data_IF_171417113895
#
_entry.id   IF_171417113895
#
_cell.length_a   1.000
_cell.length_b   1.000
_cell.length_c   1.000
_cell.angle_alpha   90.00
_cell.angle_beta   90.00
_cell.angle_gamma   90.00
#
_symmetry.space_group_name_H-M   'P 1'
#
loop_
_entity.id
_entity.type
_entity.pdbx_description
1 polymer ?
#
# COMPACT_ATOMS: atom_id res chain seq x y z
N UNK A 1 2.93 -21.55 -11.78
CA UNK A 1 4.19 -20.39 -11.47
C UNK A 1 3.01 -18.92 -10.62
N UNK A 2 2.61 -19.09 -9.15
CA UNK A 2 1.63 -18.10 -8.74
C UNK A 2 2.06 -16.55 -8.92
N UNK A 3 2.15 -15.90 -9.50
CA UNK A 3 2.79 -14.48 -9.86
C UNK A 3 2.47 -14.05 -8.43
N UNK A 4 3.23 -14.07 -7.66
CA UNK A 4 2.95 -13.20 -6.31
C UNK A 4 2.48 -11.68 -6.30
N UNK A 5 1.33 -11.50 -6.25
CA UNK A 5 1.45 -9.67 -6.45
C UNK A 5 2.17 -9.08 -5.25
N UNK A 6 3.43 -8.42 -5.67
CA UNK A 6 3.86 -7.77 -4.53
C UNK A 6 3.29 -6.26 -5.10
N UNK A 7 2.32 -5.92 -3.16
CA UNK A 7 1.92 -4.36 -3.30
C UNK A 7 3.35 -3.53 -3.30
N UNK A 8 3.03 -2.45 -4.19
CA UNK A 8 3.85 -1.34 -4.37
C UNK A 8 3.76 -0.18 -3.23
N UNK A 9 4.73 0.58 -2.54
CA UNK A 9 4.42 1.38 -1.59
C UNK A 9 4.40 2.70 -2.42
N UNK A 10 3.03 3.09 -2.41
CA UNK A 10 3.00 4.40 -3.73
C UNK A 10 4.07 5.85 -2.84
N UNK A 11 4.59 6.35 -2.17
CA UNK A 11 5.07 7.05 -1.15
C UNK A 11 6.76 6.62 -1.82
N UNK A 12 7.50 5.67 -1.86
CA UNK A 12 8.70 5.58 -2.09
C UNK A 12 8.68 4.24 -3.69
N UNK A 13 7.51 3.96 -3.91
CA UNK A 13 7.58 3.01 -4.72
C UNK A 13 8.48 1.56 -4.98
N UNK A 14 8.76 1.30 -3.43
CA UNK A 14 9.13 0.03 -3.54
C UNK A 14 8.54 -1.32 -3.36
N UNK A 15 8.62 -1.94 -3.49
CA UNK A 15 7.88 -3.34 -3.51
C UNK A 15 7.67 -3.76 -2.14
N UNK A 16 6.67 -3.71 -0.91
CA UNK A 16 5.88 -4.26 0.37
C UNK A 16 6.23 -5.92 0.07
N UNK A 17 7.10 -6.38 1.07
CA UNK A 17 7.31 -7.91 0.74
C UNK A 17 6.13 -8.56 2.15
N UNK A 18 5.40 -9.38 1.58
CA UNK A 18 5.31 -10.20 2.82
C UNK A 18 5.19 -10.02 4.16
N UNK A 19 6.72 -10.68 4.52
CA UNK A 19 7.47 -10.25 5.72
C UNK A 19 7.57 -9.17 6.14
N UNK A 20 7.13 -7.99 5.29
CA UNK A 20 7.41 -6.62 5.74
C UNK A 20 6.51 -6.36 7.22
N UNK A 21 6.81 -6.54 8.45
CA UNK A 21 5.94 -6.20 9.30
C UNK A 21 5.23 -5.19 9.71
N UNK A 22 6.17 -3.59 9.20
CA UNK A 22 5.88 -2.66 8.84
C UNK A 22 5.33 -2.07 7.46
N UNK A 23 4.19 -2.62 7.14
CA UNK A 23 2.94 -2.44 6.29
C UNK A 23 2.08 -1.90 6.94
N UNK A 24 1.20 -1.03 6.13
CA UNK A 24 -0.47 -0.73 6.62
C UNK A 24 -1.68 -0.79 5.21
N UNK A 25 -2.60 -0.98 5.80
CA UNK A 25 -3.37 -0.63 4.57
C UNK A 25 -4.40 0.49 4.95
N UNK A 26 -4.76 1.41 3.91
CA UNK A 26 -5.32 2.26 4.18
C UNK A 26 -6.13 2.93 3.18
N UNK A 27 -7.47 2.69 3.69
CA UNK A 27 -8.53 3.36 2.91
C UNK A 27 -8.41 5.08 2.74
N UNK A 28 -8.27 4.90 1.32
CA UNK A 28 -8.18 5.98 -0.20
C UNK A 28 -9.45 6.57 -0.22
N UNK A 29 -10.10 7.90 -0.57
CA UNK A 29 -11.28 8.23 -1.21
C UNK A 29 -10.76 7.75 -2.70
N UNK A 30 -11.30 7.10 -3.37
CA UNK A 30 -11.28 6.93 -4.96
C UNK A 30 -11.98 8.05 -5.37
N UNK A 31 -11.92 9.32 -6.25
CA UNK A 31 -12.60 9.98 -6.68
C UNK A 31 -13.37 9.79 -7.97
N UNK A 32 -13.27 8.64 -8.17
CA UNK A 32 -14.32 8.32 -9.82
C UNK A 32 -15.44 7.23 -8.77
N UNK A 33 -15.95 7.19 -7.85
CA UNK A 33 -16.98 6.53 -7.41
C UNK A 33 -17.38 6.28 -6.08
N UNK A 34 -17.21 7.27 -5.15
CA UNK A 34 -17.16 7.25 -3.31
C UNK A 34 -17.06 5.85 -2.86
N UNK A 35 -16.51 5.01 -3.43
CA UNK A 35 -15.99 3.92 -3.09
C UNK A 35 -14.68 4.21 -2.54
N UNK A 36 -14.24 4.15 -1.10
CA UNK A 36 -13.24 4.11 -0.50
C UNK A 36 -12.03 2.87 -1.15
N UNK A 37 -10.82 3.08 -1.62
CA UNK A 37 -10.00 1.85 -2.32
C UNK A 37 -8.97 1.82 -1.23
N UNK A 38 -8.51 0.39 -0.84
CA UNK A 38 -7.36 0.14 -0.05
C UNK A 38 -6.26 0.18 -1.08
N UNK A 39 -5.25 0.90 -0.36
CA UNK A 39 -4.16 1.52 -0.54
C UNK A 39 -2.68 0.60 0.15
N UNK A 40 -1.76 -0.23 0.37
CA UNK A 40 -1.18 -0.14 1.19
C UNK A 40 -0.05 0.43 0.59
N UNK A 41 0.47 0.81 2.13
CA UNK A 41 2.09 1.68 2.92
C UNK A 41 2.94 1.42 3.53
N UNK A 42 3.92 1.20 3.61
CA UNK A 42 4.78 0.84 4.12
C UNK A 42 4.84 2.18 5.31
N UNK A 43 4.75 1.63 6.44
CA UNK A 43 4.45 2.07 8.04
C UNK A 43 5.50 3.57 8.12
N UNK A 44 6.41 3.04 7.68
CA UNK A 44 6.91 4.43 7.91
C UNK A 44 6.98 5.32 6.51
N UNK A 45 6.71 4.94 5.11
CA UNK A 45 6.35 6.30 5.01
C UNK A 45 5.15 6.37 4.70
N UNK A 46 4.58 5.77 6.10
CA UNK A 46 3.24 6.87 5.83
C UNK A 46 2.94 7.63 7.18
N UNK A 47 4.05 7.22 8.30
CA UNK A 47 4.92 7.99 9.44
C UNK A 47 5.45 9.22 9.33
N UNK A 48 6.06 9.24 8.17
CA UNK A 48 7.04 10.10 7.78
C UNK A 48 6.29 11.60 7.18
N UNK A 49 4.93 11.62 6.88
CA UNK A 49 4.41 12.55 5.55
C UNK A 49 4.34 13.45 6.82
#
# INVERSE_FOLDING_TARGET
MVKMKASICPECRKSIQRHDANRINVKVADGSNGKGVYKEYHLNCYQSK
#
